data_IF_643864153908
#
_entry.id   IF_643864153908
#
_cell.length_a   1.000
_cell.length_b   1.000
_cell.length_c   1.000
_cell.angle_alpha   90.00
_cell.angle_beta   90.00
_cell.angle_gamma   90.00
#
_symmetry.space_group_name_H-M   'P 1'
#
loop_
_entity.id
_entity.type
_entity.pdbx_description
1 polymer ?
#
# COMPACT_ATOMS: atom_id res chain seq x y z
N UNK A 1 1.18 -29.46 -21.63
CA UNK A 1 2.15 -28.60 -21.51
C UNK A 1 3.54 -28.58 -22.14
N UNK A 2 3.83 -27.87 -22.47
CA UNK A 2 5.38 -28.17 -23.12
C UNK A 2 6.41 -26.48 -21.98
N UNK A 3 7.41 -26.56 -21.64
CA UNK A 3 8.07 -25.78 -21.38
C UNK A 3 8.56 -24.81 -22.09
N UNK A 4 8.25 -23.31 -22.13
CA UNK A 4 8.65 -22.69 -22.70
C UNK A 4 10.06 -22.21 -22.99
N UNK A 5 10.38 -21.33 -23.70
CA UNK A 5 11.77 -21.52 -24.72
C UNK A 5 11.99 -20.37 -23.67
N UNK A 6 13.28 -20.35 -22.90
CA UNK A 6 13.91 -19.64 -21.60
C UNK A 6 14.99 -18.76 -22.42
N UNK A 7 15.10 -17.67 -22.74
CA UNK A 7 16.15 -16.82 -23.22
C UNK A 7 16.95 -16.20 -22.67
N UNK A 8 16.61 -15.54 -21.31
CA UNK A 8 17.11 -14.88 -20.26
C UNK A 8 17.79 -15.42 -18.63
N UNK A 9 18.47 -15.47 -18.35
CA UNK A 9 18.46 -15.94 -16.86
C UNK A 9 19.47 -15.16 -16.04
N UNK A 10 18.48 -14.69 -14.98
CA UNK A 10 19.20 -14.10 -14.04
C UNK A 10 19.74 -14.94 -12.96
N UNK A 11 20.76 -14.94 -12.44
CA UNK A 11 21.68 -15.82 -11.69
C UNK A 11 21.44 -16.33 -10.32
N UNK A 12 21.69 -17.68 -10.50
CA UNK A 12 21.64 -19.09 -9.87
C UNK A 12 22.17 -19.76 -8.28
N UNK A 13 20.97 -19.88 -7.68
CA UNK A 13 20.98 -21.27 -6.71
C UNK A 13 19.86 -21.95 -6.31
N UNK A 14 20.63 -23.39 -6.29
CA UNK A 14 19.76 -24.31 -6.46
C UNK A 14 18.85 -24.41 -5.40
N UNK A 15 17.27 -23.63 -6.48
CA UNK A 15 16.32 -23.93 -5.35
C UNK A 15 15.17 -25.06 -6.14
N UNK A 16 14.61 -25.66 -4.46
CA UNK A 16 13.43 -26.72 -5.29
C UNK A 16 12.06 -25.82 -6.17
N UNK A 17 11.79 -24.69 -6.31
CA UNK A 17 11.49 -23.94 -6.61
C UNK A 17 11.91 -23.10 -7.85
N UNK A 18 11.43 -23.05 -9.21
CA UNK A 18 11.45 -21.74 -10.33
C UNK A 18 10.79 -21.36 -10.55
N UNK A 19 10.82 -19.96 -11.00
CA UNK A 19 9.94 -18.93 -10.62
C UNK A 19 10.48 -18.45 -12.71
N UNK A 20 9.52 -18.43 -13.07
CA UNK A 20 9.30 -17.88 -14.57
C UNK A 20 8.09 -16.77 -15.12
N UNK A 21 8.79 -15.91 -15.10
CA UNK A 21 8.04 -14.28 -15.44
C UNK A 21 7.51 -14.43 -16.78
N UNK A 22 6.92 -13.77 -16.87
CA UNK A 22 6.18 -13.57 -18.87
C UNK A 22 6.95 -11.79 -18.73
N UNK A 23 7.21 -11.85 -19.97
CA UNK A 23 7.78 -10.84 -20.17
C UNK A 23 7.19 -9.32 -20.16
N UNK A 24 6.15 -9.33 -20.40
CA UNK A 24 4.47 -7.76 -20.09
C UNK A 24 4.78 -7.41 -18.58
N UNK A 25 4.94 -8.91 -18.06
CA UNK A 25 4.66 -8.48 -16.55
C UNK A 25 6.20 -7.97 -15.86
N UNK A 26 7.26 -8.56 -16.45
CA UNK A 26 8.76 -8.19 -16.13
C UNK A 26 8.31 -6.59 -16.62
N UNK A 27 8.33 -6.10 -17.76
CA UNK A 27 8.31 -4.87 -18.21
C UNK A 27 7.68 -3.67 -17.07
N UNK A 28 6.57 -4.54 -16.86
CA UNK A 28 5.48 -3.74 -16.05
C UNK A 28 6.44 -3.47 -14.26
N UNK A 29 6.96 -4.78 -13.91
CA UNK A 29 7.42 -4.79 -12.21
C UNK A 29 8.18 -3.60 -12.68
N UNK A 30 9.54 -3.71 -13.23
CA UNK A 30 10.58 -2.74 -13.82
C UNK A 30 9.61 -0.70 -13.74
N UNK A 31 8.70 -0.80 -14.51
CA UNK A 31 8.17 0.50 -14.52
C UNK A 31 7.90 0.63 -13.33
N UNK A 32 6.98 0.19 -12.45
CA UNK A 32 6.55 0.23 -10.82
C UNK A 32 8.04 0.49 -10.33
N UNK A 33 9.70 -0.19 -10.69
CA UNK A 33 10.41 0.17 -9.59
C UNK A 33 11.04 1.45 -10.43
N UNK A 34 10.83 2.16 -11.02
CA UNK A 34 11.34 3.09 -11.76
C UNK A 34 10.23 4.36 -10.90
N UNK A 35 9.26 4.12 -10.89
CA UNK A 35 7.99 5.25 -10.09
C UNK A 35 8.46 5.00 -8.59
N UNK A 36 8.80 4.04 -8.24
CA UNK A 36 9.35 3.96 -6.57
C UNK A 36 10.44 4.61 -5.88
N UNK A 37 10.16 5.90 -5.81
CA UNK A 37 10.69 7.33 -4.79
C UNK A 37 11.19 6.80 -3.11
N UNK A 38 9.70 6.40 -2.89
CA UNK A 38 9.89 6.77 -1.20
C UNK A 38 9.34 5.49 -0.01
N UNK A 39 8.67 4.80 -1.12
CA UNK A 39 7.73 3.99 -0.34
C UNK A 39 7.58 2.65 -1.19
N UNK A 40 8.16 1.56 -0.95
CA UNK A 40 7.89 0.17 -1.69
C UNK A 40 6.43 0.03 -2.30
N UNK A 41 6.48 -0.30 -3.59
CA UNK A 41 5.23 -0.38 -4.07
C UNK A 41 5.09 -2.10 -4.29
N UNK A 42 3.72 -2.53 -3.58
CA UNK A 42 3.48 -4.05 -3.30
C UNK A 42 2.56 -4.17 -4.71
N UNK A 43 2.80 -5.19 -5.44
CA UNK A 43 2.19 -5.85 -6.66
C UNK A 43 1.68 -7.40 -6.56
N UNK A 44 0.39 -7.42 -6.49
CA UNK A 44 -0.23 -9.01 -6.35
C UNK A 44 0.47 -9.30 -8.23
N UNK A 45 1.08 -10.60 -8.07
CA UNK A 45 0.90 -11.37 -9.02
C UNK A 45 -0.07 -13.01 -9.18
N UNK A 46 -0.14 -12.83 -10.14
CA UNK A 46 -1.11 -14.19 -10.98
C UNK A 46 -0.34 -15.41 -11.82
N UNK A 47 -0.60 -16.56 -12.09
CA UNK A 47 -0.36 -17.27 -12.25
C UNK A 47 -0.34 -18.70 -12.33
N UNK A 48 0.04 -19.62 -12.74
CA UNK A 48 0.06 -21.03 -12.39
C UNK A 48 0.90 -22.01 -11.52
N UNK A 49 0.95 -22.94 -10.59
CA UNK A 49 1.99 -23.58 -10.09
C UNK A 49 1.52 -24.91 -10.82
N UNK A 50 2.98 -25.44 -10.98
CA UNK A 50 3.08 -26.96 -11.69
C UNK A 50 4.40 -27.39 -10.87
N UNK A 51 3.99 -28.46 -10.40
CA UNK A 51 4.47 -29.80 -9.42
C UNK A 51 4.93 -30.62 -10.20
N UNK A 52 6.01 -30.79 -10.36
CA UNK A 52 6.52 -32.10 -10.94
C UNK A 52 7.68 -32.88 -9.93
N UNK A 53 7.85 -33.87 -9.82
CA UNK A 53 8.60 -34.90 -8.78
C UNK A 53 8.67 -34.04 -7.66
N UNK A 54 10.20 -32.99 -7.17
CA UNK A 54 10.18 -32.42 -6.02
C UNK A 54 10.32 -31.31 -6.31
N UNK A 55 10.31 -30.85 -7.54
CA UNK A 55 10.02 -29.19 -8.05
C UNK A 55 9.02 -28.39 -7.92
N UNK A 56 9.10 -27.70 -7.54
CA UNK A 56 7.07 -26.26 -7.60
C UNK A 56 8.20 -25.48 -9.22
N UNK A 57 7.23 -25.05 -9.90
CA UNK A 57 7.36 -24.64 -11.16
C UNK A 57 6.45 -23.14 -11.05
N UNK A 58 6.74 -22.04 -10.69
CA UNK A 58 5.78 -20.88 -10.66
C UNK A 58 5.82 -20.18 -11.69
N UNK A 59 4.66 -20.29 -12.44
CA UNK A 59 4.46 -19.44 -13.68
C UNK A 59 3.99 -18.18 -13.58
N UNK A 60 4.31 -16.94 -13.50
CA UNK A 60 3.70 -15.35 -13.47
C UNK A 60 3.26 -15.01 -14.80
N UNK A 61 1.84 -15.15 -15.07
CA UNK A 61 1.60 -14.38 -15.84
C UNK A 61 0.46 -12.96 -16.56
N UNK A 62 0.51 -12.48 -14.95
CA UNK A 62 -0.07 -11.32 -14.53
C UNK A 62 0.41 -10.25 -13.39
N UNK A 63 0.25 -9.45 -13.13
CA UNK A 63 0.56 -8.57 -12.34
C UNK A 63 -0.37 -6.86 -11.90
N UNK A 64 -0.93 -6.86 -10.56
CA UNK A 64 -1.24 -5.40 -10.66
C UNK A 64 -0.85 -4.99 -9.42
N UNK A 65 -0.57 -3.47 -8.97
CA UNK A 65 -0.10 -2.82 -7.93
C UNK A 65 -1.22 -2.46 -7.50
N UNK A 66 -0.97 -3.15 -6.47
CA UNK A 66 -2.00 -3.28 -4.91
C UNK A 66 -2.62 -1.78 -4.82
N UNK A 67 -1.69 -0.82 -4.62
CA UNK A 67 -2.55 0.33 -4.45
C UNK A 67 -3.03 1.34 -5.27
N UNK A 68 -2.36 1.10 -6.75
CA UNK A 68 -3.35 1.71 -8.04
C UNK A 68 -4.46 1.13 -8.08
N UNK A 69 -4.94 0.05 -7.62
CA UNK A 69 -6.54 -0.43 -7.85
C UNK A 69 -6.81 -0.52 -6.66
N UNK A 70 -6.69 -0.03 -5.56
CA UNK A 70 -7.07 0.66 -4.62
C UNK A 70 -7.58 2.26 -4.89
N UNK A 71 -7.05 2.91 -5.09
CA UNK A 71 -7.54 3.84 -5.83
C UNK A 71 -8.49 3.90 -7.05
N UNK A 72 -8.76 2.99 -7.72
CA UNK A 72 -10.00 2.65 -8.54
C UNK A 72 -10.84 2.18 -7.95
N UNK A 73 -10.54 1.55 -6.71
CA UNK A 73 -11.99 1.18 -5.66
C UNK A 73 -12.18 -0.10 -5.97
N UNK A 74 -10.80 -0.85 -6.80
CA UNK A 74 -10.62 -2.34 -6.92
C UNK A 74 -10.10 -3.07 -5.59
N UNK A 75 -10.24 -4.24 -5.17
CA UNK A 75 -9.14 -5.09 -4.94
C UNK A 75 -8.39 -6.06 -5.84
N UNK A 76 -7.58 -6.56 -5.60
CA UNK A 76 -6.58 -7.42 -6.72
C UNK A 76 -7.54 -8.58 -6.82
N UNK A 77 -9.00 -9.15 -6.04
CA UNK A 77 -9.61 -10.11 -7.02
C UNK A 77 -10.22 -10.05 -7.56
N UNK A 78 -10.40 -8.46 -7.94
CA UNK A 78 -11.73 -7.96 -9.07
C UNK A 78 -11.18 -7.70 -10.22
N UNK A 79 -9.95 -7.40 -9.77
CA UNK A 79 -8.56 -7.63 -11.40
C UNK A 79 -7.89 -8.71 -11.62
N UNK A 80 -7.89 -9.74 -10.47
CA UNK A 80 -8.06 -11.00 -10.68
C UNK A 80 -8.83 -11.50 -11.71
N UNK A 81 -10.41 -11.23 -11.30
CA UNK A 81 -11.38 -11.98 -12.17
C UNK A 81 -11.89 -11.17 -13.46
N UNK A 82 -11.59 -9.93 -13.82
CA UNK A 82 -11.35 -9.56 -14.61
C UNK A 82 -10.40 -9.29 -15.71
N UNK A 83 -9.54 -9.51 -15.61
CA UNK A 83 -8.19 -9.70 -16.48
C UNK A 83 -7.95 -10.64 -16.75
N UNK A 84 -7.21 -11.94 -15.37
CA UNK A 84 -6.59 -12.78 -14.87
C UNK A 84 -7.17 -14.09 -15.00
N UNK A 85 -8.69 -14.43 -15.10
CA UNK A 85 -9.41 -14.91 -14.80
C UNK A 85 -9.02 -16.55 -14.45
N UNK A 86 -7.99 -16.99 -15.52
CA UNK A 86 -7.42 -18.07 -15.84
C UNK A 86 -6.48 -18.77 -14.87
N UNK A 87 -6.06 -17.57 -13.92
CA UNK A 87 -4.80 -17.76 -12.85
C UNK A 87 -5.07 -17.08 -11.71
N UNK A 88 -4.34 -18.24 -10.87
CA UNK A 88 -4.38 -17.91 -9.19
C UNK A 88 -3.51 -16.95 -9.07
N UNK A 89 -4.20 -16.40 -7.62
CA UNK A 89 -2.95 -15.39 -7.22
C UNK A 89 -2.29 -16.07 -6.33
N UNK A 90 -0.98 -15.99 -7.05
CA UNK A 90 0.25 -16.92 -6.48
C UNK A 90 1.38 -15.71 -5.34
N UNK A 91 0.82 -14.98 -5.05
CA UNK A 91 1.73 -13.87 -4.01
C UNK A 91 1.68 -12.66 -3.96
N UNK A 92 2.31 -11.54 -3.53
CA UNK A 92 3.04 -10.77 -3.77
C UNK A 92 4.37 -10.30 -3.67
N UNK A 93 5.26 -9.08 -3.91
CA UNK A 93 6.04 -8.71 -4.18
C UNK A 93 6.00 -7.06 -3.66
N UNK A 94 7.49 -7.27 -2.92
CA UNK A 94 7.66 -5.56 -2.27
C UNK A 94 8.53 -5.07 -3.47
N UNK A 95 8.62 -3.59 -4.50
CA UNK A 95 9.41 -3.41 -5.33
C UNK A 95 9.99 -2.28 -4.74
N UNK A 96 10.99 -2.26 -4.08
CA UNK A 96 12.36 -0.82 -3.67
C UNK A 96 12.73 -0.53 -4.61
N UNK A 97 12.95 1.24 -4.37
CA UNK A 97 13.62 1.91 -5.47
C UNK A 97 14.93 1.34 -5.45
N UNK A 98 15.86 2.15 -6.65
CA UNK A 98 16.73 1.55 -7.33
C UNK A 98 18.15 1.64 -6.37
N UNK A 99 17.59 2.34 -5.36
CA UNK A 99 19.21 2.39 -4.24
C UNK A 99 19.62 0.68 -3.13
N UNK A 100 17.89 0.02 -3.33
CA UNK A 100 17.95 -0.97 -2.26
C UNK A 100 18.00 -2.08 -3.36
N UNK A 101 18.91 -3.03 -3.58
CA UNK A 101 18.78 -4.14 -3.96
C UNK A 101 20.49 -5.12 -3.97
N UNK A 102 20.08 -5.92 -2.87
CA UNK A 102 20.71 -7.07 -2.70
C UNK A 102 20.29 -7.91 -4.04
N UNK A 103 21.02 -8.70 -4.69
CA UNK A 103 21.52 -9.15 -5.75
C UNK A 103 19.96 -10.10 -5.87
N UNK A 104 18.50 -10.10 -6.71
CA UNK A 104 17.17 -10.79 -6.47
C UNK A 104 17.70 -12.19 -6.61
N UNK A 105 17.62 -13.19 -5.95
CA UNK A 105 17.55 -14.62 -6.36
C UNK A 105 16.78 -15.04 -7.98
N UNK A 106 17.51 -15.57 -8.42
CA UNK A 106 16.87 -15.21 -9.91
C UNK A 106 15.87 -16.14 -10.36
N UNK A 107 15.26 -15.56 -11.73
CA UNK A 107 14.07 -15.88 -11.77
C UNK A 107 14.26 -15.53 -13.71
N UNK A 108 13.62 -16.25 -14.38
CA UNK A 108 13.16 -16.51 -16.08
C UNK A 108 12.44 -15.89 -16.35
N UNK A 109 12.75 -15.41 -17.48
CA UNK A 109 11.85 -14.23 -18.64
C UNK A 109 11.31 -15.36 -19.19
N UNK A 110 10.20 -15.53 -19.83
CA UNK A 110 9.83 -16.16 -20.94
C UNK A 110 8.65 -15.18 -21.92
N UNK A 111 8.88 -15.56 -22.80
CA UNK A 111 7.72 -14.83 -24.32
C UNK A 111 6.98 -16.25 -24.50
N UNK A 112 5.33 -15.18 -24.30
CA UNK A 112 4.64 -15.88 -24.89
C UNK A 112 3.54 -15.04 -25.14
N UNK A 113 2.24 -15.13 -26.16
CA UNK A 113 1.12 -14.15 -26.09
C UNK A 113 0.31 -14.38 -25.05
N UNK A 114 0.77 -12.99 -24.04
CA UNK A 114 -0.52 -12.58 -22.98
C UNK A 114 -1.23 -11.50 -23.06
N UNK A 115 -2.36 -11.53 -23.96
CA UNK A 115 -3.53 -10.83 -24.36
C UNK A 115 -3.67 -10.42 -22.77
N UNK A 116 -4.28 -11.32 -21.15
CA UNK A 116 -4.43 -10.57 -20.28
C UNK A 116 -3.73 -9.50 -19.85
N UNK A 117 -2.32 -9.66 -19.62
CA UNK A 117 -1.28 -8.50 -19.13
C UNK A 117 -1.47 -7.66 -20.20
N UNK A 118 -1.46 -7.42 -21.19
CA UNK A 118 -1.76 -6.66 -22.06
C UNK A 118 -2.74 -5.79 -22.13
N UNK A 119 -4.10 -6.38 -22.19
CA UNK A 119 -4.63 -5.54 -21.41
C UNK A 119 -5.46 -5.31 -20.33
N UNK A 120 -4.48 -5.34 -19.42
CA UNK A 120 -4.78 -4.53 -18.41
C UNK A 120 -3.43 -3.43 -18.65
N UNK A 121 -2.66 -3.86 -19.05
CA UNK A 121 -1.64 -2.61 -19.41
C UNK A 121 -2.12 -1.08 -20.28
N UNK A 122 -2.62 -2.20 -20.98
CA UNK A 122 -3.94 -0.96 -21.33
C UNK A 122 -4.74 -0.09 -21.09
N UNK A 123 -5.12 -0.71 -19.86
CA UNK A 123 -6.08 -0.08 -18.54
C UNK A 123 -5.34 0.87 -18.03
N UNK A 124 -4.64 0.59 -17.61
CA UNK A 124 -3.24 0.93 -16.83
C UNK A 124 -3.44 3.00 -17.39
N UNK A 125 -2.90 2.43 -18.85
CA UNK A 125 -2.42 3.68 -19.80
C UNK A 125 -3.41 4.59 -19.92
N UNK A 126 -4.81 3.96 -20.29
CA UNK A 126 -5.92 4.78 -20.03
C UNK A 126 -5.99 5.53 -19.07
N UNK A 127 -5.93 4.87 -18.24
CA UNK A 127 -6.35 5.62 -16.38
C UNK A 127 -5.19 6.79 -16.26
N UNK A 128 -3.60 6.50 -16.40
CA UNK A 128 -3.17 7.82 -16.49
C UNK A 128 -3.50 8.71 -17.26
N UNK A 129 -3.65 8.25 -18.75
CA UNK A 129 -4.03 9.13 -19.55
C UNK A 129 -5.33 10.50 -18.90
N UNK A 130 -6.21 9.51 -18.54
CA UNK A 130 -7.77 10.36 -17.96
C UNK A 130 -7.12 11.33 -16.49
N UNK A 131 -6.21 10.91 -16.04
CA UNK A 131 -5.67 11.14 -14.37
C UNK A 131 -5.13 12.74 -15.11
N UNK A 132 -4.02 12.51 -16.24
CA UNK A 132 -3.31 13.95 -16.42
C UNK A 132 -4.48 14.79 -17.31
N UNK A 133 -5.11 14.30 -18.07
CA UNK A 133 -6.01 15.07 -18.39
C UNK A 133 -6.88 15.86 -17.11
N UNK A 134 -7.24 15.58 -16.28
CA UNK A 134 -8.17 15.72 -15.22
C UNK A 134 -7.36 16.80 -14.78
N UNK A 135 -5.83 16.44 -14.34
CA UNK A 135 -5.04 17.50 -13.57
C UNK A 135 -4.76 18.86 -14.45
N UNK A 136 -4.60 18.64 -15.32
CA UNK A 136 -4.80 19.59 -16.36
C UNK A 136 -5.66 20.51 -16.71
N UNK A 137 -7.13 20.17 -16.34
CA UNK A 137 -8.56 20.92 -16.40
C UNK A 137 -8.18 21.39 -14.98
N UNK A 138 -8.09 20.73 -14.00
CA UNK A 138 -8.02 21.47 -12.31
C UNK A 138 -6.81 22.51 -12.27
N UNK A 139 -5.92 22.63 -13.12
CA UNK A 139 -5.36 23.86 -12.97
C UNK A 139 -5.26 24.58 -13.53
N UNK A 140 -6.11 24.72 -14.62
CA UNK A 140 -6.92 25.76 -15.63
C UNK A 140 -7.73 26.28 -14.70
N UNK A 141 -8.42 26.08 -13.60
CA UNK A 141 -9.67 26.54 -12.98
C UNK A 141 -9.17 27.10 -11.54
N UNK A 142 -8.24 26.57 -11.25
CA UNK A 142 -7.83 26.90 -9.97
C UNK A 142 -6.90 28.14 -10.78
N UNK A 143 -6.14 28.37 -11.45
CA UNK A 143 -6.49 29.99 -11.48
C UNK A 143 -6.87 31.26 -11.35
N UNK A 144 -8.39 30.92 -11.39
CA UNK A 144 -9.33 31.94 -11.44
C UNK A 144 -9.67 31.74 -9.70
N UNK A 145 -9.58 31.09 -8.58
CA UNK A 145 -9.67 31.17 -7.16
C UNK A 145 -8.79 30.73 -6.37
N UNK A 146 -7.91 32.10 -5.75
CA UNK A 146 -7.48 31.97 -4.99
C UNK A 146 -8.50 31.17 -3.85
N UNK A 147 -8.02 30.19 -3.31
CA UNK A 147 -8.32 29.52 -1.85
C UNK A 147 -7.73 28.02 -1.84
N UNK A 148 -6.72 27.98 -1.50
CA UNK A 148 -6.39 26.17 -1.16
C UNK A 148 -6.84 25.73 -0.04
N UNK A 149 -7.88 24.23 0.07
CA UNK A 149 -8.59 23.43 0.57
C UNK A 149 -7.55 23.19 2.20
N UNK A 150 -6.29 23.06 1.54
CA UNK A 150 -5.36 22.06 2.58
C UNK A 150 -4.92 23.09 3.75
N UNK A 151 -4.92 24.86 3.38
CA UNK A 151 -4.60 25.46 4.10
C UNK A 151 -5.89 25.60 5.36
N UNK A 152 -7.29 25.63 4.77
CA UNK A 152 -8.21 25.71 6.11
C UNK A 152 -8.34 24.30 6.80
N UNK A 153 -7.64 23.17 6.56
CA UNK A 153 -7.63 22.04 6.94
C UNK A 153 -6.69 22.05 8.29
N UNK A 154 -5.10 23.01 7.46
CA UNK A 154 -4.13 22.95 8.60
C UNK A 154 -4.41 23.83 9.61
N UNK A 155 -5.30 25.03 9.36
CA UNK A 155 -5.42 25.62 10.15
C UNK A 155 -6.55 25.13 11.62
N UNK A 156 -8.06 24.40 10.74
CA UNK A 156 -8.76 23.46 11.62
C UNK A 156 -7.94 22.43 12.77
N UNK A 157 -6.72 21.86 12.43
CA UNK A 157 -6.12 20.93 13.07
C UNK A 157 -5.15 21.49 13.86
N UNK A 158 -4.69 22.77 14.03
CA UNK A 158 -3.73 23.80 14.47
C UNK A 158 -4.68 23.87 15.69
N UNK A 159 -5.68 24.67 15.64
CA UNK A 159 -6.94 25.18 16.29
C UNK A 159 -7.57 23.71 16.90
N UNK A 160 -7.72 22.31 17.03
CA UNK A 160 -8.29 21.65 17.80
C UNK A 160 -6.39 21.24 18.62
N UNK A 161 -5.33 21.43 18.62
CA UNK A 161 -4.37 20.91 18.93
C UNK A 161 -4.80 21.98 20.22
N UNK A 162 -3.91 23.34 20.11
CA UNK A 162 -4.21 24.14 20.93
C UNK A 162 -5.52 24.04 22.02
N UNK A 163 -6.75 23.73 21.43
CA UNK A 163 -7.74 23.29 22.65
C UNK A 163 -7.28 22.11 23.80
N UNK A 164 -7.32 21.02 22.73
CA UNK A 164 -6.36 20.05 23.87
C UNK A 164 -5.61 20.14 24.59
N UNK A 165 -4.24 21.22 24.35
CA UNK A 165 -3.25 21.26 25.07
C UNK A 165 -4.22 22.28 26.32
N UNK A 166 -5.09 23.19 26.34
CA UNK A 166 -5.61 24.41 27.19
C UNK A 166 -6.45 23.35 27.89
N UNK A 167 -7.09 22.44 27.51
CA UNK A 167 -7.89 21.56 28.40
C UNK A 167 -7.44 20.82 29.46
N UNK A 168 -6.05 19.80 28.63
CA UNK A 168 -4.80 19.32 29.41
C UNK A 168 -4.34 20.41 31.01
N UNK A 169 -3.69 21.59 30.47
CA UNK A 169 -3.42 22.24 31.74
C UNK A 169 -4.57 22.46 32.48
N UNK A 170 -5.89 23.16 32.01
CA UNK A 170 -6.43 23.21 33.11
C UNK A 170 -6.75 21.86 33.75
N UNK A 171 -6.98 20.59 33.16
CA UNK A 171 -7.44 19.48 34.16
C UNK A 171 -5.91 18.96 35.16
N UNK A 172 -4.51 19.69 34.79
CA UNK A 172 -3.65 19.50 35.44
C UNK A 172 -3.53 20.82 37.02
N UNK A 173 -4.28 22.06 36.72
CA UNK A 173 -4.26 22.70 37.59
C UNK A 173 -5.29 22.58 38.64
N UNK A 174 -6.43 22.03 38.12
CA UNK A 174 -7.55 21.83 38.94
C UNK A 174 -7.46 20.56 40.13
N UNK A 175 -6.54 19.70 39.52
CA UNK A 175 -5.71 18.27 39.77
C UNK A 175 -5.48 18.60 41.38
N UNK A 176 -4.65 19.65 41.54
CA UNK A 176 -3.73 19.78 42.64
C UNK A 176 -4.41 20.09 43.76
N UNK A 177 -5.60 21.11 43.27
CA UNK A 177 -7.22 21.40 44.37
C UNK A 177 -7.86 20.57 44.27
N UNK A 178 -8.02 19.53 44.01
CA UNK A 178 -9.24 18.26 43.89
C UNK A 178 -8.28 17.77 45.43
N UNK A 179 -7.07 17.14 44.94
CA UNK A 179 -6.60 16.40 46.33
C UNK A 179 -6.77 16.58 47.72
N UNK A 180 -6.89 18.15 47.47
CA UNK A 180 -7.23 18.93 49.29
C UNK A 180 -8.49 18.38 49.78
N UNK A 181 -9.12 18.79 48.65
CA UNK A 181 -10.46 18.35 48.94
C UNK A 181 -11.14 17.13 49.56
N UNK A 182 -10.22 15.96 48.58
CA UNK A 182 -10.50 14.55 49.20
C UNK A 182 -9.99 14.78 50.47
N UNK A 183 -8.54 15.00 51.03
CA UNK A 183 -8.12 14.84 51.97
C UNK A 183 -8.45 15.76 53.40
N UNK A 184 -9.81 16.54 53.13
CA UNK A 184 -10.21 17.41 54.00
C UNK A 184 -12.08 16.52 53.63
N UNK A 185 -12.07 16.04 53.36
CA UNK A 185 -13.49 15.53 53.03
C UNK A 185 -13.22 13.91 54.27
N UNK A 186 -12.14 12.86 53.67
CA UNK A 186 -11.55 12.14 54.23
C UNK A 186 -11.44 12.40 55.72
N UNK A 187 -11.25 13.43 55.97
CA UNK A 187 -10.99 14.05 57.90
C UNK A 187 -12.26 14.20 58.34
N UNK A 188 -12.98 14.72 57.33
CA UNK A 188 -14.39 15.00 58.23
C UNK A 188 -15.21 13.99 58.38
N UNK A 189 -15.39 12.80 57.43
CA UNK A 189 -16.27 11.35 57.60
C UNK A 189 -15.12 10.77 58.22
N UNK A 190 -14.13 10.76 58.64
CA UNK A 190 -13.09 10.07 59.58
C UNK A 190 -13.57 10.49 61.02
N UNK A 191 -14.12 12.14 61.11
CA UNK A 191 -14.41 12.55 62.47
C UNK A 191 -15.75 12.28 62.96
N UNK A 192 -16.46 12.43 62.05
CA UNK A 192 -17.87 12.09 62.09
C UNK A 192 -18.27 10.72 62.38
N UNK A 193 -17.51 9.63 62.18
CA UNK A 193 -17.54 8.36 62.57
C UNK A 193 -16.72 7.94 63.77
N UNK A 194 -16.17 9.16 64.46
CA UNK A 194 -15.96 8.68 65.63
C UNK A 194 -16.46 9.46 66.80
N UNK A 195 -17.11 10.30 66.45
CA UNK A 195 -18.45 10.38 67.27
C UNK A 195 -19.37 9.63 67.34
N UNK A 196 -19.93 8.88 67.07
CA UNK A 196 -21.37 7.73 66.39
C UNK A 196 -20.68 6.77 67.08
N UNK A 197 -19.54 6.25 68.04
CA UNK A 197 -19.24 5.08 68.55
C UNK A 197 -18.82 5.42 69.98
#
# INVERSE_FOLDING_TARGET
MKLPQVIKRMENTDSQCRIYVEDYVHTYLNELKRKSELLPIRAALFGRVLRREDKCYYFIYGACCVIDEIEEGRCEEQVRNDYFSEYDLIGYVNIYGEKDTEEPKGYYVFYESNEPMQNYLISCYEREKKKEAAKRKKASVKEKKGFDPIDLLKSFLYGVCVILTAIAVLAVNDYHKMQGFTQAAERAVFMADTLQG
#
